data_IF_373797537742
#
_entry.id   IF_373797537742
#
_cell.length_a   1.000
_cell.length_b   1.000
_cell.length_c   1.000
_cell.angle_alpha   90.00
_cell.angle_beta   90.00
_cell.angle_gamma   90.00
#
_symmetry.space_group_name_H-M   'P 1'
#
loop_
_entity.id
_entity.type
_entity.pdbx_description
1 polymer ?
#
# COMPACT_ATOMS: atom_id res chain seq x y z
N UNK A 1 13.11 -4.43 10.82
CA UNK A 1 11.60 -4.70 10.11
C UNK A 1 11.55 -5.78 9.78
N UNK A 2 10.46 -6.86 10.24
CA UNK A 2 9.92 -8.72 9.75
C UNK A 2 9.35 -8.54 8.80
N UNK A 3 9.29 -7.40 8.05
CA UNK A 3 8.73 -7.32 6.65
C UNK A 3 9.69 -7.28 5.15
N UNK A 4 8.81 -6.86 4.02
CA UNK A 4 9.67 -6.59 2.59
C UNK A 4 9.92 -5.30 3.13
N UNK A 5 9.80 -4.77 3.73
CA UNK A 5 10.04 -3.15 4.14
C UNK A 5 11.22 -3.45 5.70
N UNK A 6 12.18 -3.96 4.98
CA UNK A 6 13.74 -4.61 5.84
C UNK A 6 13.96 -3.74 6.73
N UNK A 7 13.86 -2.34 6.88
CA UNK A 7 14.00 -0.84 7.45
C UNK A 7 13.10 -0.12 8.27
N UNK A 8 11.92 -0.67 7.98
CA UNK A 8 10.35 0.24 8.75
C UNK A 8 10.34 -0.56 10.11
N UNK A 9 10.76 -0.15 10.79
CA UNK A 9 10.17 -0.36 12.35
C UNK A 9 8.40 -0.53 12.91
N UNK A 10 8.03 -1.45 11.86
CA UNK A 10 6.61 -1.83 12.51
C UNK A 10 6.54 -2.24 13.42
N UNK A 11 6.08 -1.65 14.73
CA UNK A 11 5.76 -2.42 16.13
C UNK A 11 3.87 -2.81 16.19
N UNK A 12 3.96 -4.03 17.33
CA UNK A 12 2.95 -4.32 17.62
C UNK A 12 2.11 -5.31 16.44
N UNK A 13 1.33 -4.77 15.93
CA UNK A 13 0.27 -5.40 15.07
C UNK A 13 0.12 -4.70 13.58
N UNK A 14 0.74 -4.74 12.80
CA UNK A 14 1.10 -3.78 11.32
C UNK A 14 -0.59 -4.02 10.31
N UNK A 15 -0.78 -2.94 9.41
CA UNK A 15 -1.59 -3.16 8.65
C UNK A 15 -1.25 -3.89 7.51
N UNK A 16 -0.22 -3.64 7.38
CA UNK A 16 0.29 -4.72 6.01
C UNK A 16 0.18 -5.83 6.24
N UNK A 17 0.82 -6.55 7.47
CA UNK A 17 1.02 -8.13 7.57
C UNK A 17 -0.62 -8.55 8.25
N UNK A 18 -0.98 -7.89 8.31
CA UNK A 18 -2.67 -8.08 8.98
C UNK A 18 -3.59 -8.17 7.47
N UNK A 19 -3.37 -7.43 6.80
CA UNK A 19 -4.15 -7.16 5.51
C UNK A 19 -3.88 -8.30 4.95
N UNK A 20 -2.76 -9.09 4.91
CA UNK A 20 -2.20 -10.13 4.08
C UNK A 20 -2.83 -11.61 4.86
N UNK A 21 -2.35 -11.56 5.82
CA UNK A 21 -3.76 -12.64 6.73
C UNK A 21 -4.60 -12.52 6.68
N UNK A 22 -5.56 -11.72 6.07
CA UNK A 22 -6.90 -11.90 6.12
C UNK A 22 -7.02 -11.98 4.70
N UNK A 23 -6.75 -11.53 3.58
CA UNK A 23 -6.93 -11.99 2.60
C UNK A 23 -6.68 -12.74 1.84
N UNK A 24 -5.19 -14.05 2.91
CA UNK A 24 -4.44 -15.37 2.41
C UNK A 24 -6.15 -16.23 3.12
N UNK A 25 -6.03 -15.87 4.33
CA UNK A 25 -7.27 -16.79 4.87
C UNK A 25 -8.35 -16.37 4.85
N UNK A 26 -9.22 -15.78 3.49
CA UNK A 26 -10.60 -15.26 3.00
C UNK A 26 -10.32 -16.40 1.59
N UNK A 27 -9.36 -15.89 0.88
CA UNK A 27 -8.68 -17.16 -0.29
C UNK A 27 -9.43 -18.27 -0.20
N UNK A 28 -8.30 -18.80 1.62
CA UNK A 28 -8.28 -20.52 1.10
C UNK A 28 -9.52 -21.29 1.54
N UNK A 29 -9.87 -20.07 2.17
CA UNK A 29 -11.29 -20.64 2.89
C UNK A 29 -12.87 -20.35 1.70
N UNK A 30 -12.82 -19.48 0.76
CA UNK A 30 -13.56 -19.58 -0.21
C UNK A 30 -13.22 -20.78 -1.22
N UNK A 31 -11.72 -21.05 -1.68
CA UNK A 31 -11.01 -22.17 -2.31
C UNK A 31 -11.89 -23.73 -1.73
N UNK A 32 -11.63 -23.53 -0.51
CA UNK A 32 -11.79 -24.73 0.43
C UNK A 32 -13.70 -25.21 0.04
N UNK A 33 -14.31 -23.82 0.17
CA UNK A 33 -15.62 -24.25 0.06
C UNK A 33 -16.13 -24.52 -1.37
N UNK A 34 -15.23 -23.61 -2.55
CA UNK A 34 -15.39 -24.74 -3.61
C UNK A 34 -15.43 -25.61 -4.23
N UNK A 35 -14.67 -26.53 -3.35
CA UNK A 35 -14.05 -27.58 -3.58
C UNK A 35 -14.81 -28.64 -2.31
N UNK A 36 -16.07 -27.89 -2.20
CA UNK A 36 -16.76 -28.96 -0.95
C UNK A 36 -15.83 -29.46 -0.02
N UNK A 37 -14.74 -28.56 0.57
CA UNK A 37 -13.88 -29.30 1.96
C UNK A 37 -14.88 -28.11 3.27
N UNK A 38 -14.45 -28.70 4.29
CA UNK A 38 -14.69 -27.87 5.72
C UNK A 38 -13.30 -26.89 5.38
N UNK A 39 -13.99 -25.47 5.59
CA UNK A 39 -13.25 -24.57 5.58
C UNK A 39 -13.87 -23.52 7.15
N UNK A 40 -14.03 -24.52 7.65
CA UNK A 40 -14.43 -23.58 9.80
C UNK A 40 -13.53 -22.98 9.81
N UNK A 41 -12.32 -24.12 9.99
CA UNK A 41 -10.68 -23.39 10.50
C UNK A 41 -10.40 -22.47 10.07
N UNK A 42 -10.58 -22.12 8.77
CA UNK A 42 -9.63 -21.50 7.64
C UNK A 42 -10.75 -20.07 7.55
N UNK A 43 -12.17 -19.83 7.83
CA UNK A 43 -12.80 -18.93 8.26
C UNK A 43 -12.55 -18.44 9.76
N UNK A 44 -12.78 -19.26 10.77
CA UNK A 44 -12.66 -18.68 11.96
C UNK A 44 -10.73 -18.19 12.19
N UNK A 45 -10.12 -18.31 11.56
CA UNK A 45 -8.69 -17.70 10.93
C UNK A 45 -8.89 -16.48 10.34
N UNK A 46 -9.55 -16.32 9.50
CA UNK A 46 -9.85 -15.42 8.94
C UNK A 46 -10.13 -13.97 9.28
N UNK A 47 -11.63 -14.30 10.48
CA UNK A 47 -12.27 -13.85 11.57
C UNK A 47 -11.42 -13.12 12.27
N UNK A 48 -10.58 -13.80 13.08
CA UNK A 48 -9.96 -13.19 13.74
C UNK A 48 -8.49 -12.55 13.32
N UNK A 49 -7.72 -12.82 11.78
CA UNK A 49 -7.02 -11.68 11.12
C UNK A 49 -7.62 -10.32 11.11
N UNK A 50 -9.20 -10.18 11.18
CA UNK A 50 -9.93 -9.11 10.75
C UNK A 50 -10.56 -8.50 11.66
N UNK A 51 -10.54 -9.10 12.83
CA UNK A 51 -10.84 -8.53 14.15
C UNK A 51 -9.03 -7.86 14.46
N UNK A 52 -8.03 -8.65 14.06
CA UNK A 52 -6.87 -7.40 14.50
C UNK A 52 -6.84 -6.32 13.38
N UNK A 53 -7.34 -6.52 12.37
CA UNK A 53 -6.94 -5.72 11.24
C UNK A 53 -8.01 -4.24 11.72
N UNK A 54 -9.36 -4.64 12.19
CA UNK A 54 -10.85 -3.71 12.63
C UNK A 54 -9.67 -2.87 13.95
N UNK A 55 -8.99 -3.72 14.68
CA UNK A 55 -8.10 -2.60 16.07
C UNK A 55 -7.37 -1.89 15.30
N UNK A 56 -7.12 -1.69 14.16
CA UNK A 56 -6.07 -0.89 13.93
C UNK A 56 -6.68 0.42 12.80
N UNK A 57 -8.33 0.63 12.75
CA UNK A 57 -9.27 1.54 11.91
C UNK A 57 -9.11 2.27 13.07
N UNK A 58 -8.75 3.73 12.42
CA UNK A 58 -8.34 4.92 13.04
C UNK A 58 -10.12 5.95 12.61
N UNK A 59 -11.45 5.56 12.52
CA UNK A 59 -12.31 6.31 11.43
C UNK A 59 -12.31 6.38 10.13
N UNK A 60 -11.04 6.63 9.65
CA UNK A 60 -11.03 7.04 8.06
C UNK A 60 -9.99 6.09 7.29
N UNK A 61 -8.90 5.12 7.77
CA UNK A 61 -8.08 4.29 7.56
C UNK A 61 -7.55 3.47 8.50
N UNK A 62 -6.76 2.42 7.82
CA UNK A 62 -5.94 1.68 8.87
C UNK A 62 -4.39 2.45 9.18
N UNK A 63 -4.15 2.42 10.31
CA UNK A 63 -2.68 2.45 11.21
C UNK A 63 -1.95 1.76 10.28
N UNK A 64 -0.84 2.44 10.30
CA UNK A 64 0.31 1.62 9.96
C UNK A 64 0.79 0.45 10.95
N UNK A 65 0.86 0.71 12.55
CA UNK A 65 1.22 -0.04 13.25
C UNK A 65 0.28 0.16 14.56
N UNK A 66 0.29 -0.72 15.54
CA UNK A 66 -0.78 -0.52 16.80
C UNK A 66 0.35 -0.21 17.51
N UNK A 67 1.88 0.14 17.65
CA UNK A 67 3.03 0.54 18.48
C UNK A 67 3.86 1.13 17.91
N UNK A 68 4.68 2.14 18.48
CA UNK A 68 6.04 2.59 18.25
C UNK A 68 5.71 3.56 17.44
N UNK A 69 6.55 4.00 16.24
CA UNK A 69 6.76 5.53 15.87
C UNK A 69 5.71 5.75 14.89
N UNK A 70 5.10 4.44 14.23
CA UNK A 70 3.75 4.60 12.80
C UNK A 70 2.41 4.51 13.63
N UNK A 71 2.19 4.87 14.93
CA UNK A 71 0.62 4.18 15.18
C UNK A 71 -0.47 5.41 14.85
N UNK A 72 0.11 6.63 14.38
CA UNK A 72 -0.60 7.76 13.50
C UNK A 72 -0.64 7.69 12.31
N UNK A 73 0.29 6.69 11.87
CA UNK A 73 0.66 7.06 10.50
C UNK A 73 -0.34 6.14 9.54
N UNK A 74 -0.25 6.02 7.91
CA UNK A 74 -0.72 5.36 7.33
C UNK A 74 -0.02 5.09 6.12
N UNK A 75 -0.49 3.82 5.57
CA UNK A 75 0.58 2.98 4.62
C UNK A 75 -0.15 2.76 3.66
N UNK A 76 -0.30 3.92 2.66
CA UNK A 76 -1.37 3.21 1.37
C UNK A 76 -1.78 2.33 0.86
N UNK A 77 -0.49 1.17 0.72
CA UNK A 77 -0.34 0.48 -0.19
C UNK A 77 -0.75 -1.15 0.98
N UNK A 78 -0.19 -0.75 2.26
CA UNK A 78 -0.46 -1.97 3.39
C UNK A 78 -1.66 -2.56 3.02
N UNK A 79 -3.15 -1.97 2.73
CA UNK A 79 -4.26 -3.15 2.28
C UNK A 79 -4.47 -3.93 1.51
N UNK A 80 -3.18 -4.38 0.46
CA UNK A 80 -3.03 -5.12 -0.82
C UNK A 80 -3.54 -6.55 -0.34
N UNK A 81 -3.42 -7.18 0.56
CA UNK A 81 -4.15 -8.80 0.63
C UNK A 81 -5.26 -8.23 0.53
N UNK A 82 -6.02 -7.40 0.98
CA UNK A 82 -7.47 -7.29 0.66
C UNK A 82 -7.44 -7.16 -0.81
N UNK A 83 -6.97 -6.38 -1.44
CA UNK A 83 -7.48 -5.73 -2.97
C UNK A 83 -7.02 -7.81 -3.49
N UNK A 84 -6.28 -8.18 -3.26
CA UNK A 84 -5.43 -9.34 -4.00
C UNK A 84 -6.68 -10.63 -3.66
N UNK A 85 -7.59 -10.60 -2.82
CA UNK A 85 -7.95 -11.34 -2.03
C UNK A 85 -10.04 -11.08 -3.17
N UNK A 86 -10.11 -9.82 -3.31
CA UNK A 86 -11.15 -9.74 -4.23
C UNK A 86 -11.13 -9.99 -5.55
N UNK A 87 -9.23 -9.80 -6.00
CA UNK A 87 -8.97 -10.26 -7.41
C UNK A 87 -9.42 -11.82 -7.47
N UNK A 88 -9.41 -12.37 -6.76
CA UNK A 88 -9.52 -13.92 -6.33
C UNK A 88 -11.10 -14.38 -5.88
N UNK A 89 -11.91 -13.74 -6.14
CA UNK A 89 -13.31 -13.11 -5.68
C UNK A 89 -14.16 -14.15 -3.94
N UNK A 90 -12.67 -13.40 -3.67
CA UNK A 90 -13.24 -13.60 -1.82
C UNK A 90 -12.96 -12.68 -1.21
N UNK A 91 -14.03 -12.43 -0.59
CA UNK A 91 -14.35 -11.69 0.29
C UNK A 91 -14.13 -10.87 1.64
N UNK A 92 -13.62 -10.00 1.88
CA UNK A 92 -12.55 -9.91 3.07
C UNK A 92 -13.52 -8.63 4.20
N UNK A 93 -12.77 -7.26 3.98
CA UNK A 93 -13.85 -5.80 4.37
C UNK A 93 -14.69 -5.66 3.53
N UNK A 94 -15.58 -4.58 4.02
CA UNK A 94 -16.48 -3.63 3.18
C UNK A 94 -15.64 -2.71 2.17
N UNK A 95 -15.70 -2.96 0.89
CA UNK A 95 -15.47 -1.77 -0.26
C UNK A 95 -15.39 -0.86 0.04
N UNK A 96 -16.36 -0.11 1.34
CA UNK A 96 -16.25 1.45 1.67
C UNK A 96 -15.12 1.65 2.61
N UNK A 97 -14.71 1.10 3.49
CA UNK A 97 -14.09 0.63 4.00
C UNK A 97 -12.15 0.64 3.54
N UNK A 98 -12.27 0.02 2.24
CA UNK A 98 -10.82 0.36 1.40
C UNK A 98 -11.06 1.39 0.75
N UNK A 99 -12.11 1.81 0.08
CA UNK A 99 -11.86 3.52 -0.40
C UNK A 99 -11.65 4.65 0.63
N UNK A 100 -12.07 4.40 1.86
CA UNK A 100 -11.93 5.38 2.18
C UNK A 100 -10.07 4.89 2.83
N UNK A 101 -9.82 4.07 3.14
CA UNK A 101 -8.40 3.50 3.84
C UNK A 101 -7.74 4.48 2.17
N UNK A 102 -7.72 4.18 0.74
CA UNK A 102 -7.21 4.41 -0.33
C UNK A 102 -7.01 6.02 -0.58
N UNK A 103 -8.72 7.06 -0.42
CA UNK A 103 -8.22 8.38 -0.11
C UNK A 103 -7.80 9.24 0.88
N UNK A 104 -7.53 8.41 1.83
CA UNK A 104 -6.79 8.90 3.35
C UNK A 104 -5.03 9.09 2.46
N UNK A 105 -4.84 7.47 2.04
CA UNK A 105 -3.54 7.66 1.56
C UNK A 105 -3.09 8.62 0.32
N UNK A 106 -3.96 8.80 -0.55
CA UNK A 106 -4.09 9.69 -1.65
C UNK A 106 -4.25 10.99 -1.02
N UNK A 107 -4.56 11.48 0.33
CA UNK A 107 -4.46 13.05 0.58
C UNK A 107 -3.30 12.96 1.50
N UNK A 108 -3.08 12.13 2.08
CA UNK A 108 -1.58 12.21 3.07
C UNK A 108 -0.49 11.66 2.44
N UNK A 109 -0.11 11.08 2.01
CA UNK A 109 1.37 10.63 1.56
C UNK A 109 1.45 10.91 -0.23
N UNK A 110 0.22 11.62 -1.08
CA UNK A 110 0.23 11.57 -2.47
C UNK A 110 -0.16 13.34 -2.47
N UNK A 111 -0.66 14.03 -1.76
CA UNK A 111 -1.33 15.29 -2.04
C UNK A 111 -0.22 15.87 -0.91
N UNK A 112 -0.29 15.35 0.21
CA UNK A 112 1.12 15.75 1.66
C UNK A 112 2.39 15.76 1.38
N UNK A 113 2.93 15.06 -0.07
CA UNK A 113 4.34 14.84 -0.34
C UNK A 113 4.65 16.11 -1.57
N UNK A 114 5.36 16.57 -2.02
CA UNK A 114 5.75 17.31 -3.03
C UNK A 114 4.58 17.84 -3.83
N UNK A 115 3.50 18.47 -3.11
CA UNK A 115 2.08 18.53 -3.65
C UNK A 115 1.69 17.42 -5.06
N UNK A 116 1.80 16.49 -4.70
CA UNK A 116 1.43 14.77 -5.78
C UNK A 116 2.50 15.19 -6.91
N UNK A 117 3.61 15.71 -7.10
CA UNK A 117 4.33 15.70 -8.27
C UNK A 117 5.12 14.87 -9.06
N UNK A 118 5.54 14.01 -7.76
CA UNK A 118 6.85 13.01 -7.61
C UNK A 118 5.87 11.36 -7.44
N UNK A 119 4.81 11.36 -6.76
CA UNK A 119 4.22 10.24 -6.30
C UNK A 119 3.96 10.01 -4.68
N UNK A 120 3.03 8.96 -4.28
CA UNK A 120 2.95 8.84 -3.04
C UNK A 120 3.89 8.15 -1.78
N UNK A 121 4.13 8.86 -0.56
CA UNK A 121 5.27 8.02 0.38
C UNK A 121 4.65 6.60 0.64
N UNK A 122 5.60 6.32 0.75
CA UNK A 122 5.12 4.84 1.40
C UNK A 122 4.69 4.92 2.66
N UNK A 123 4.98 5.55 3.88
CA UNK A 123 4.53 6.12 5.09
C UNK A 123 4.29 7.84 5.16
N UNK A 124 2.75 7.55 5.56
CA UNK A 124 2.68 9.27 5.79
C UNK A 124 1.45 9.55 7.38
N UNK A 125 1.99 11.00 7.61
CA UNK A 125 1.08 11.34 8.86
C UNK A 125 0.17 12.39 8.49
N UNK A 126 -0.60 12.74 8.65
CA UNK A 126 -1.21 13.89 8.45
C UNK A 126 -0.88 14.98 9.45
N UNK A 127 -0.57 16.15 8.82
CA UNK A 127 -0.23 17.26 9.40
C UNK A 127 1.57 17.33 9.52
N UNK A 128 2.23 16.31 9.18
CA UNK A 128 3.74 16.22 8.96
C UNK A 128 3.80 16.36 7.61
N UNK A 129 4.51 17.95 7.84
CA UNK A 129 5.14 18.84 6.60
C UNK A 129 6.44 18.76 6.34
N UNK A 130 7.19 17.56 7.53
CA UNK A 130 8.83 18.09 7.66
C UNK A 130 9.30 16.08 7.18
N UNK A 131 10.45 16.37 6.90
CA UNK A 131 11.09 14.36 6.83
C UNK A 131 10.90 13.60 8.09
N UNK A 132 10.22 12.62 8.12
CA UNK A 132 10.70 11.10 9.07
C UNK A 132 12.06 11.74 9.18
N UNK A 133 12.74 12.16 10.95
CA UNK A 133 13.72 12.11 11.29
C UNK A 133 14.84 10.85 10.80
N UNK A 134 16.10 11.16 10.40
CA UNK A 134 17.17 10.11 10.25
C UNK A 134 17.66 9.46 11.71
N UNK A 135 16.57 8.34 11.18
CA UNK A 135 17.23 7.24 12.76
C UNK A 135 18.20 5.84 12.30
N UNK A 136 19.01 5.99 11.61
CA UNK A 136 19.99 5.05 11.09
C UNK A 136 19.29 4.14 10.24
N UNK A 137 18.72 4.46 9.04
CA UNK A 137 18.18 3.47 7.60
C UNK A 137 17.00 3.57 7.68
N UNK A 138 15.28 4.36 8.82
CA UNK A 138 14.38 4.13 8.05
C UNK A 138 14.02 5.28 7.28
N UNK A 139 14.91 6.06 7.44
CA UNK A 139 14.66 7.35 6.59
C UNK A 139 14.91 7.22 5.14
N UNK A 140 15.33 6.19 4.04
CA UNK A 140 14.86 5.84 3.21
C UNK A 140 13.78 5.30 2.04
N UNK A 141 13.27 4.75 3.92
CA UNK A 141 11.72 3.68 2.97
C UNK A 141 10.88 5.16 2.95
N UNK A 142 10.80 5.83 4.39
CA UNK A 142 9.63 6.76 4.37
C UNK A 142 9.88 8.18 3.85
N UNK A 143 10.61 8.75 3.26
CA UNK A 143 10.97 10.20 2.56
C UNK A 143 11.12 9.66 1.33
N UNK A 144 11.19 8.50 0.71
CA UNK A 144 10.96 8.37 -0.56
C UNK A 144 9.75 7.67 -1.41
N UNK A 145 9.25 7.79 -2.29
CA UNK A 145 8.42 7.27 -3.62
C UNK A 145 8.94 6.07 -3.42
N UNK A 146 8.88 4.68 -3.04
CA UNK A 146 8.64 3.51 -3.67
C UNK A 146 7.86 3.13 -4.66
N UNK A 147 8.56 3.00 -5.67
CA UNK A 147 8.00 2.71 -6.86
C UNK A 147 7.30 2.01 -7.33
N UNK A 148 7.27 0.50 -6.68
CA UNK A 148 6.32 -0.56 -7.41
C UNK A 148 5.17 -0.52 -5.88
N UNK A 149 5.59 0.03 -5.01
CA UNK A 149 4.31 -0.03 -3.66
C UNK A 149 3.55 1.38 -4.38
N UNK A 150 4.07 2.48 -4.74
CA UNK A 150 3.19 3.52 -5.56
C UNK A 150 2.47 3.07 -6.91
N UNK A 151 3.28 2.26 -7.50
CA UNK A 151 2.10 1.36 -8.51
C UNK A 151 0.75 0.66 -8.12
N UNK A 152 1.20 -0.12 -6.77
CA UNK A 152 0.24 -0.80 -6.91
C UNK A 152 -0.78 0.07 -5.85
N UNK A 153 -0.51 0.77 -5.18
CA UNK A 153 -1.34 2.04 -4.42
C UNK A 153 -2.18 2.39 -5.59
N UNK A 154 -1.66 2.65 -6.88
CA UNK A 154 -2.64 3.52 -8.12
C UNK A 154 -3.17 2.32 -8.85
N UNK A 155 -3.20 1.32 -8.90
CA UNK A 155 -3.76 0.28 -8.89
C UNK A 155 -4.90 -0.31 -8.47
N UNK A 156 -4.78 -0.09 -6.97
CA UNK A 156 -5.82 -0.53 -6.09
C UNK A 156 -6.97 0.96 -6.38
N UNK A 157 -6.38 2.10 -6.03
CA UNK A 157 -7.42 3.31 -6.63
C UNK A 157 -8.27 2.90 -7.97
N UNK A 158 -7.58 2.62 -8.63
CA UNK A 158 -8.47 2.02 -10.03
C UNK A 158 -9.28 1.31 -9.63
N UNK A 159 -9.15 -0.25 -9.16
CA UNK A 159 -9.53 -1.25 -8.83
C UNK A 159 -11.19 -0.86 -7.84
N UNK A 160 -10.70 0.12 -6.96
CA UNK A 160 -11.54 0.46 -6.16
C UNK A 160 -12.77 2.13 -6.76
N UNK A 161 -12.40 2.21 -7.55
CA UNK A 161 -13.23 3.44 -8.62
C UNK A 161 -12.78 4.65 -8.31
N UNK A 162 -11.52 4.77 -7.72
CA UNK A 162 -11.09 6.15 -7.63
C UNK A 162 -9.77 6.32 -8.52
N UNK A 163 -11.19 6.75 -9.67
CA UNK A 163 -9.92 6.63 -11.16
C UNK A 163 -9.36 8.03 -11.00
N UNK A 164 -10.03 8.85 -11.14
CA UNK A 164 -9.10 10.60 -10.53
C UNK A 164 -8.09 10.40 -9.78
N UNK A 165 -8.29 10.11 -8.89
CA UNK A 165 -7.15 10.12 -7.62
C UNK A 165 -5.83 8.86 -8.45
N UNK A 166 -6.51 7.97 -9.31
CA UNK A 166 -5.52 6.84 -9.98
C UNK A 166 -4.96 7.72 -11.14
N UNK A 167 -5.36 8.46 -11.74
CA UNK A 167 -4.91 9.52 -13.10
C UNK A 167 -4.03 10.50 -12.90
N UNK A 168 -4.39 10.64 -11.44
CA UNK A 168 -3.05 11.86 -10.64
C UNK A 168 -2.16 11.16 -10.63
N UNK A 169 -2.36 10.30 -9.80
CA UNK A 169 -0.67 9.62 -9.31
C UNK A 169 0.14 8.96 -10.31
N UNK A 170 -0.85 8.15 -11.06
CA UNK A 170 0.12 7.17 -12.78
C UNK A 170 0.86 8.58 -13.44
N UNK A 171 -0.10 9.67 -13.29
CA UNK A 171 0.21 11.03 -13.83
C UNK A 171 2.03 11.44 -13.90
N UNK A 172 2.09 11.67 -12.14
CA UNK A 172 3.06 11.45 -11.37
C UNK A 172 4.11 10.87 -11.69
N UNK A 173 4.22 10.28 -11.57
CA UNK A 173 5.02 8.77 -11.67
C UNK A 173 5.62 8.39 -13.48
N UNK A 174 4.43 8.63 -14.21
CA UNK A 174 4.72 8.77 -15.34
C UNK A 174 5.92 9.99 -15.45
N UNK A 175 5.47 10.81 -15.55
CA UNK A 175 6.80 12.11 -15.50
C UNK A 175 8.01 11.89 -14.82
N UNK A 176 8.06 11.43 -13.53
CA UNK A 176 9.23 11.46 -12.85
C UNK A 176 9.78 10.16 -13.17
N UNK A 177 9.43 9.38 -14.02
CA UNK A 177 9.86 8.15 -14.55
C UNK A 177 9.99 8.01 -15.97
N UNK A 178 9.65 8.79 -16.63
CA UNK A 178 10.09 8.69 -18.21
C UNK A 178 10.15 10.34 -19.01
N UNK A 179 9.58 11.98 -18.07
CA UNK A 179 9.85 12.95 -18.45
C UNK A 179 11.01 13.24 -18.58
N UNK A 180 12.46 13.36 -19.12
CA UNK A 180 13.60 13.64 -19.12
C UNK A 180 14.27 13.71 -17.81
N UNK A 181 14.01 12.60 -16.61
CA UNK A 181 15.17 12.64 -15.80
C UNK A 181 16.15 11.12 -16.18
N UNK A 182 16.03 10.45 -17.37
CA UNK A 182 17.22 9.51 -17.85
C UNK A 182 16.36 8.20 -17.04
N UNK A 183 15.60 8.02 -16.42
CA UNK A 183 15.05 6.72 -15.87
C UNK A 183 14.17 5.59 -16.92
N UNK A 184 14.44 6.07 -17.66
CA UNK A 184 13.49 4.99 -18.59
C UNK A 184 14.51 3.70 -19.11
N UNK A 185 13.54 2.89 -19.08
CA UNK A 185 14.45 1.17 -19.30
C UNK A 185 15.35 1.10 -18.06
N UNK A 186 15.70 2.19 -16.69
CA UNK A 186 16.37 1.78 -15.40
C UNK A 186 15.98 2.06 -14.24
N UNK A 187 14.35 1.68 -14.02
CA UNK A 187 13.38 2.04 -13.55
C UNK A 187 13.45 2.21 -11.60
N UNK A 188 14.40 2.35 -11.21
CA UNK A 188 14.50 2.54 -9.87
C UNK A 188 13.62 1.94 -8.48
N UNK A 189 13.81 1.29 -7.54
CA UNK A 189 13.27 1.00 -6.27
C UNK A 189 12.45 2.18 -5.85
N UNK A 190 13.34 3.53 -5.83
CA UNK A 190 12.98 4.69 -5.04
C UNK A 190 13.00 5.56 -5.85
N UNK A 191 12.66 7.21 -5.99
CA UNK A 191 13.22 8.66 -6.33
C UNK A 191 12.06 9.10 -5.19
N UNK A 192 13.05 10.56 -5.08
CA UNK A 192 12.68 11.23 -4.15
C UNK A 192 12.34 13.19 -4.67
N UNK A 193 11.76 13.95 -4.35
CA UNK A 193 11.57 14.75 -4.31
C UNK A 193 12.57 16.06 -4.92
N UNK A 194 13.96 15.98 -4.38
CA UNK A 194 15.42 16.25 -5.25
C UNK A 194 15.72 15.29 -6.39
N UNK A 195 14.98 14.62 -6.93
CA UNK A 195 15.27 14.37 -8.16
C UNK A 195 16.58 13.05 -7.62
N UNK A 196 16.95 12.63 -6.61
CA UNK A 196 17.54 11.12 -6.43
C UNK A 196 16.82 10.32 -6.67
N UNK A 197 17.29 9.35 -6.33
CA UNK A 197 16.98 7.63 -6.56
C UNK A 197 18.07 6.67 -6.14
N UNK A 198 17.04 5.27 -5.85
CA UNK A 198 17.69 4.52 -5.02
C UNK A 198 17.60 3.38 -6.16
N UNK A 199 18.50 2.31 -6.07
CA UNK A 199 18.79 1.15 -6.53
C UNK A 199 17.66 1.13 -8.22
N UNK A 200 18.48 1.51 -9.04
CA UNK A 200 18.04 1.19 -10.53
C UNK A 200 18.06 -0.08 -10.86
N UNK A 201 17.19 -0.23 -11.98
CA UNK A 201 16.91 -1.99 -12.54
C UNK A 201 16.23 -2.81 -11.87
N UNK A 202 15.71 -2.01 -11.06
CA UNK A 202 14.50 -2.68 -9.73
C UNK A 202 13.32 -3.55 -10.41
N UNK A 203 13.51 -4.67 -10.32
CA UNK A 203 11.95 -5.32 -10.12
C UNK A 203 10.73 -5.54 -10.34
N UNK A 204 10.47 -4.42 -8.42
CA UNK A 204 9.41 -4.04 -7.72
C UNK A 204 8.50 -3.07 -8.71
N UNK A 205 9.07 -2.02 -9.77
CA UNK A 205 7.95 -1.69 -10.54
C UNK A 205 7.42 -2.07 -11.36
N UNK A 206 7.73 -3.30 -11.59
CA UNK A 206 6.51 -3.60 -12.62
C UNK A 206 4.77 -4.52 -12.07
N UNK A 207 4.94 -3.58 -11.15
CA UNK A 207 3.53 -3.76 -9.85
C UNK A 207 2.78 -2.69 -11.00
N UNK A 208 3.33 -1.89 -12.07
CA UNK A 208 2.36 -1.11 -12.93
C UNK A 208 1.10 -2.09 -13.92
N UNK A 209 1.36 -3.42 -14.08
CA UNK A 209 1.07 -4.44 -14.58
C UNK A 209 -0.64 -4.51 -13.93
N UNK A 210 -0.45 -4.26 -12.70
CA UNK A 210 -1.62 -4.45 -11.46
C UNK A 210 -2.92 -3.28 -12.34
N UNK A 211 -2.58 -2.57 -13.34
CA UNK A 211 -3.50 -1.33 -13.69
C UNK A 211 -4.31 -2.37 -14.89
N UNK A 212 -3.60 -3.37 -15.50
CA UNK A 212 -4.06 -4.36 -16.76
C UNK A 212 -5.32 -4.85 -16.12
N UNK A 213 -4.63 -5.63 -14.69
CA UNK A 213 -5.30 -6.52 -14.21
C UNK A 213 -6.72 -6.00 -13.70
N UNK A 214 -6.93 -4.66 -13.31
CA UNK A 214 -7.89 -4.25 -12.94
C UNK A 214 -8.82 -3.34 -13.52
N UNK A 215 -8.32 -3.58 -15.12
CA UNK A 215 -9.33 -2.65 -16.17
C UNK A 215 -10.77 -3.10 -16.65
N UNK A 216 -11.12 -3.81 -15.39
CA UNK A 216 -12.71 -4.43 -15.83
C UNK A 216 -13.68 -3.63 -15.88
#
# INVERSE_FOLDING_TARGET
GDSTWDNLALRGHSSYATSLLTGMWAVAAAEAQRRGQDATALVARRERAQGVLESLWTGEHYRAASAGKYTEAIMPDSIWGLFYAELCGARTVPPERIRAHLRAGYEICYRGYADGQVGPLLIGERGRTGRYEQDGGEELQVNEVLVGSAWMFTAMLRHFGLHAEAGEVAGSLHRTLYAGTGLQFRTPAAVAAEGLFRAPLNLRPLAIWWLAATSR
#
